data_IF_443255812528
#
_entry.id   IF_443255812528
#
_cell.length_a   1.000
_cell.length_b   1.000
_cell.length_c   1.000
_cell.angle_alpha   90.00
_cell.angle_beta   90.00
_cell.angle_gamma   90.00
#
_symmetry.space_group_name_H-M   'P 1'
#
loop_
_entity.id
_entity.type
_entity.pdbx_description
1 polymer ?
#
# COMPACT_ATOMS: atom_id res chain seq x y z
N UNK A 1 14.42 11.24 7.94
CA UNK A 1 12.97 12.07 8.46
C UNK A 1 12.54 12.38 9.73
N UNK A 2 12.51 13.43 10.48
CA UNK A 2 12.38 13.96 11.51
C UNK A 2 11.22 12.96 12.77
N UNK A 3 10.59 12.51 12.02
CA UNK A 3 9.73 11.65 13.20
C UNK A 3 10.07 10.33 13.55
N UNK A 4 11.53 9.95 12.77
CA UNK A 4 11.78 8.68 13.27
C UNK A 4 10.81 7.42 12.17
N UNK A 5 10.12 8.18 11.20
CA UNK A 5 8.70 6.41 10.60
C UNK A 5 9.69 5.61 10.01
N UNK A 6 10.03 5.86 9.54
CA UNK A 6 11.22 4.57 9.14
C UNK A 6 11.88 3.42 9.83
N UNK A 7 12.09 4.08 10.82
CA UNK A 7 12.72 3.10 11.95
C UNK A 7 11.64 2.26 12.59
N UNK A 8 10.26 2.88 12.72
CA UNK A 8 9.22 2.82 13.59
C UNK A 8 8.54 1.43 12.67
N UNK A 9 8.35 1.56 11.45
CA UNK A 9 7.84 0.76 10.50
C UNK A 9 9.10 -0.23 9.54
N UNK A 10 10.16 -0.28 10.03
CA UNK A 10 10.92 -1.42 9.73
C UNK A 10 10.30 -2.73 9.82
N UNK A 11 10.20 -3.44 10.47
CA UNK A 11 9.40 -4.74 11.20
C UNK A 11 8.73 -4.60 10.19
N UNK A 12 7.70 -4.28 9.69
CA UNK A 12 6.34 -4.38 9.12
C UNK A 12 6.86 -4.29 7.47
N UNK A 13 7.87 -3.09 7.06
CA UNK A 13 8.19 -3.64 5.76
C UNK A 13 9.24 -5.28 5.21
N UNK A 14 10.01 -5.34 6.50
CA UNK A 14 10.39 -6.84 6.54
C UNK A 14 9.03 -8.09 6.01
N UNK A 15 7.82 -7.96 6.89
CA UNK A 15 6.81 -8.91 7.04
C UNK A 15 6.38 -8.65 5.63
N UNK A 16 5.83 -7.44 4.87
CA UNK A 16 5.24 -7.45 3.87
C UNK A 16 5.86 -7.58 2.53
N UNK A 17 6.95 -8.34 2.39
CA UNK A 17 8.35 -8.68 1.68
C UNK A 17 8.69 -10.04 1.91
N UNK A 18 9.34 -10.53 2.70
CA UNK A 18 9.33 -11.80 3.85
C UNK A 18 8.70 -12.83 4.45
N UNK A 19 7.38 -12.30 4.61
CA UNK A 19 6.76 -13.26 5.01
C UNK A 19 5.99 -14.83 4.32
N UNK A 20 6.40 -15.70 4.95
CA UNK A 20 5.80 -16.99 4.57
C UNK A 20 4.79 -17.70 5.53
N UNK A 21 3.59 -18.35 4.54
CA UNK A 21 2.58 -18.59 5.32
C UNK A 21 2.93 -19.80 5.90
N UNK A 22 2.51 -20.10 7.44
CA UNK A 22 2.51 -20.96 8.59
C UNK A 22 2.04 -22.03 8.33
N UNK A 23 0.47 -21.47 7.75
CA UNK A 23 -0.64 -22.96 7.30
C UNK A 23 -1.15 -22.07 6.02
N UNK A 24 -1.49 -23.41 5.12
CA UNK A 24 -2.28 -23.25 4.28
C UNK A 24 -2.95 -24.31 4.37
N UNK A 25 -4.58 -24.32 4.03
CA UNK A 25 -6.05 -25.21 4.42
C UNK A 25 -5.93 -25.05 2.81
N UNK A 26 -7.21 -25.76 2.27
CA UNK A 26 -7.40 -25.52 0.61
C UNK A 26 -8.87 -26.51 0.57
N UNK A 27 -10.08 -26.00 0.86
CA UNK A 27 -11.16 -27.35 0.62
C UNK A 27 -12.09 -26.69 0.09
N UNK A 28 -12.78 -27.70 -0.30
CA UNK A 28 -14.36 -26.90 -0.96
C UNK A 28 -15.67 -26.74 -0.14
N UNK A 29 -15.96 -25.98 -0.09
CA UNK A 29 -17.30 -25.63 0.86
C UNK A 29 -18.78 -25.10 0.13
N UNK A 30 -19.06 -25.92 -0.29
CA UNK A 30 -20.32 -25.83 -1.63
C UNK A 30 -20.00 -25.96 -2.60
N UNK A 31 -20.32 -25.39 -3.76
CA UNK A 31 -19.22 -25.16 -4.90
C UNK A 31 -18.14 -24.49 -4.97
N UNK A 32 -17.59 -23.77 -3.94
CA UNK A 32 -16.86 -22.72 -3.89
C UNK A 32 -15.53 -23.42 -3.61
N UNK A 33 -14.41 -23.26 -3.77
CA UNK A 33 -12.67 -23.57 -3.05
C UNK A 33 -12.74 -22.42 -2.32
N UNK A 34 -12.20 -22.93 -0.94
CA UNK A 34 -11.49 -21.99 -0.30
C UNK A 34 -9.91 -22.36 0.18
N UNK A 35 -9.91 -21.45 0.24
CA UNK A 35 -8.04 -21.12 0.40
C UNK A 35 -8.36 -20.67 1.76
N UNK A 36 -7.47 -20.54 2.87
CA UNK A 36 -7.44 -19.73 3.81
C UNK A 36 -5.94 -20.03 4.14
N UNK A 37 -5.21 -18.82 4.67
CA UNK A 37 -3.47 -18.90 4.72
C UNK A 37 -3.02 -18.03 5.60
N UNK A 38 -2.27 -18.39 6.72
CA UNK A 38 -2.45 -18.22 8.40
C UNK A 38 -0.65 -17.67 8.11
N UNK A 39 -0.25 -16.30 8.38
CA UNK A 39 1.16 -16.17 8.66
C UNK A 39 1.04 -15.43 9.93
N UNK A 40 2.24 -16.10 10.83
CA UNK A 40 2.78 -15.73 11.88
C UNK A 40 4.07 -14.62 11.85
N UNK A 41 3.06 -13.56 12.61
CA UNK A 41 4.57 -12.87 12.66
C UNK A 41 4.47 -12.15 13.94
N UNK A 42 5.82 -13.05 14.12
CA UNK A 42 6.30 -13.28 15.59
C UNK A 42 6.98 -11.97 16.47
N UNK A 43 7.55 -11.47 15.66
CA UNK A 43 8.21 -10.51 15.96
C UNK A 43 7.63 -9.00 16.28
N UNK A 44 6.52 -8.46 15.54
CA UNK A 44 5.33 -8.06 15.57
C UNK A 44 4.17 -8.53 16.63
N UNK A 45 4.31 -9.37 17.08
CA UNK A 45 3.46 -10.49 18.22
C UNK A 45 1.60 -10.41 17.70
N UNK A 46 1.51 -10.84 16.31
CA UNK A 46 0.16 -11.09 15.88
C UNK A 46 0.31 -12.07 15.12
N UNK A 47 -0.81 -12.39 14.39
CA UNK A 47 -1.00 -12.97 12.91
C UNK A 47 -1.98 -12.47 12.31
N UNK A 48 -2.28 -13.29 11.06
CA UNK A 48 -2.80 -12.23 9.69
C UNK A 48 -3.06 -13.49 8.93
N UNK A 49 -4.50 -13.76 8.72
CA UNK A 49 -5.21 -15.08 8.40
C UNK A 49 -6.02 -14.23 6.78
N UNK A 50 -5.75 -14.79 5.71
CA UNK A 50 -6.06 -14.08 4.66
C UNK A 50 -6.78 -15.48 4.31
N UNK A 51 -8.33 -15.19 3.84
CA UNK A 51 -9.40 -16.08 2.95
C UNK A 51 -9.56 -15.88 1.99
N UNK A 52 -9.49 -16.69 1.05
CA UNK A 52 -9.70 -16.54 -0.50
C UNK A 52 -10.57 -17.55 -0.85
N UNK A 53 -12.59 -17.00 -1.20
CA UNK A 53 -13.61 -17.95 -1.75
C UNK A 53 -13.15 -17.52 -3.25
N UNK A 54 -13.32 -19.12 -3.54
CA UNK A 54 -13.29 -18.97 -5.44
C UNK A 54 -14.40 -19.29 -6.22
N UNK A 55 -15.68 -18.82 -6.19
CA UNK A 55 -16.79 -19.43 -6.86
C UNK A 55 -16.75 -20.11 -8.48
N UNK A 56 -17.12 -20.78 -8.44
CA UNK A 56 -18.13 -21.31 -10.17
C UNK A 56 -17.54 -20.41 -11.18
N UNK A 57 -18.72 -19.05 -10.92
CA UNK A 57 -18.55 -17.72 -11.79
C UNK A 57 -16.83 -17.51 -11.84
N UNK A 58 -15.91 -17.91 -11.40
CA UNK A 58 -14.59 -16.83 -11.40
C UNK A 58 -14.57 -15.90 -10.24
N UNK A 59 -15.59 -15.51 -9.66
CA UNK A 59 -15.44 -14.49 -8.53
C UNK A 59 -14.69 -14.98 -7.27
N UNK A 60 -13.40 -14.06 -7.08
CA UNK A 60 -12.74 -14.06 -6.21
C UNK A 60 -12.88 -13.15 -4.75
N UNK A 61 -13.48 -13.90 -3.65
CA UNK A 61 -14.10 -12.90 -2.86
C UNK A 61 -12.44 -13.16 -1.86
N UNK A 62 -12.01 -11.95 -1.26
CA UNK A 62 -10.81 -11.63 0.02
C UNK A 62 -11.18 -11.26 1.02
N UNK A 63 -11.01 -12.04 2.05
CA UNK A 63 -10.89 -11.47 3.65
C UNK A 63 -9.85 -11.76 4.29
N UNK A 64 -9.39 -10.65 4.77
CA UNK A 64 -8.14 -10.82 5.92
C UNK A 64 -8.35 -10.14 6.95
N UNK A 65 -7.66 -10.81 7.69
CA UNK A 65 -7.81 -10.35 9.32
C UNK A 65 -6.43 -10.58 9.70
N UNK A 66 -5.99 -9.42 10.45
CA UNK A 66 -4.77 -9.14 11.51
C UNK A 66 -5.22 -9.11 12.76
N UNK A 67 -4.79 -9.78 13.42
CA UNK A 67 -5.15 -9.62 15.59
C UNK A 67 -4.38 -8.53 15.94
N UNK A 68 -4.70 -8.39 16.97
CA UNK A 68 -3.91 -6.93 17.71
C UNK A 68 -2.35 -7.14 17.50
N UNK A 69 -1.51 -6.41 17.66
CA UNK A 69 0.08 -6.42 17.63
C UNK A 69 0.60 -5.60 18.37
N UNK A 70 1.81 -6.33 18.73
CA UNK A 70 2.82 -5.79 19.94
C UNK A 70 2.95 -4.23 19.52
N UNK A 71 2.97 -3.88 18.20
CA UNK A 71 3.26 -2.38 17.60
C UNK A 71 2.10 -1.79 18.09
N UNK A 72 2.36 -0.27 17.75
CA UNK A 72 1.14 0.70 18.44
C UNK A 72 0.74 1.39 17.00
N UNK A 73 1.31 1.17 16.17
CA UNK A 73 1.01 1.54 14.52
C UNK A 73 1.44 0.69 13.50
N UNK A 74 0.57 0.34 12.34
CA UNK A 74 1.41 0.53 10.77
C UNK A 74 1.07 1.31 10.18
N UNK A 75 2.05 1.09 8.78
CA UNK A 75 1.83 2.29 7.66
C UNK A 75 0.99 1.94 7.45
N UNK A 76 0.12 1.01 6.43
CA UNK A 76 -1.21 0.63 5.55
C UNK A 76 -1.73 -0.88 6.30
N UNK A 77 -2.79 -1.43 6.06
CA UNK A 77 -2.84 -2.89 6.24
C UNK A 77 -3.75 -3.19 4.91
N UNK A 78 -3.06 -3.90 4.05
CA UNK A 78 -4.28 -4.01 2.69
C UNK A 78 -3.43 -5.52 1.89
N UNK A 79 -3.49 -5.47 0.94
CA UNK A 79 -2.99 -6.66 -0.06
C UNK A 79 -2.70 -6.06 -1.66
N UNK A 80 -1.84 -6.22 -1.87
CA UNK A 80 -0.86 -5.96 -3.05
C UNK A 80 -0.76 -7.38 -4.06
N UNK A 81 -0.96 -6.34 -5.83
CA UNK A 81 -0.36 -7.75 -6.35
C UNK A 81 -0.59 -7.01 -7.50
N UNK A 82 0.03 -7.74 -8.68
CA UNK A 82 0.73 -7.33 -9.99
C UNK A 82 -0.05 -7.66 -11.10
N UNK A 83 -0.68 -6.85 -12.27
CA UNK A 83 -0.86 -6.85 -13.29
C UNK A 83 -0.32 -6.59 -14.83
N UNK A 84 -0.10 -7.61 -15.76
CA UNK A 84 0.44 -6.91 -16.64
C UNK A 84 0.11 -5.31 -17.15
N UNK A 85 1.38 -4.64 -17.96
CA UNK A 85 1.49 -3.20 -17.82
C UNK A 85 -0.17 -2.23 -18.39
N UNK A 86 -0.28 -3.31 -19.53
CA UNK A 86 -1.59 -2.87 -20.63
C UNK A 86 -2.70 -2.63 -19.40
N UNK A 87 -3.05 -3.10 -18.41
CA UNK A 87 -4.10 -3.13 -17.96
C UNK A 87 -4.13 -1.89 -17.22
N UNK A 88 -4.37 -0.63 -17.61
CA UNK A 88 -3.55 0.74 -17.28
C UNK A 88 -4.67 2.08 -17.56
N UNK A 89 -6.37 1.45 -17.63
CA UNK A 89 -7.62 2.40 -18.10
C UNK A 89 -7.79 1.90 -16.31
N UNK A 90 -7.91 2.78 -15.64
CA UNK A 90 -8.94 3.12 -14.53
C UNK A 90 -9.94 3.76 -14.22
N UNK A 91 -10.77 3.03 -13.64
CA UNK A 91 -12.25 3.56 -13.64
C UNK A 91 -12.66 3.53 -11.81
N UNK A 92 -13.18 4.56 -11.00
CA UNK A 92 -13.67 4.01 -9.08
C UNK A 92 -14.61 5.25 -9.34
N UNK A 93 -15.61 4.74 -7.72
CA UNK A 93 -16.22 5.49 -7.27
C UNK A 93 -15.86 5.36 -5.78
N UNK A 94 -15.09 6.72 -5.88
CA UNK A 94 -14.77 7.27 -4.11
C UNK A 94 -14.49 8.85 -4.78
N UNK A 95 -13.16 9.04 -3.65
CA UNK A 95 -12.78 10.26 -3.36
C UNK A 95 -11.77 10.72 -4.51
N UNK A 96 -12.18 11.54 -5.63
CA UNK A 96 -10.74 12.03 -6.47
C UNK A 96 -11.25 13.97 -6.93
N UNK A 97 -10.38 13.81 -7.66
CA UNK A 97 -9.90 13.24 -8.71
C UNK A 97 -8.29 12.73 -8.47
N UNK A 98 -7.42 13.91 -7.96
CA UNK A 98 -6.76 13.78 -7.53
C UNK A 98 -6.81 12.87 -6.09
N UNK A 99 -4.81 12.68 -5.78
CA UNK A 99 -4.57 11.62 -4.82
C UNK A 99 -5.25 12.38 -3.37
N UNK A 100 -5.46 11.54 -2.62
CA UNK A 100 -6.26 11.73 -1.11
C UNK A 100 -6.04 11.12 -0.40
N UNK A 101 -5.86 11.39 0.85
CA UNK A 101 -5.35 10.36 2.42
C UNK A 101 -6.27 10.66 3.23
N UNK A 102 -6.57 9.88 4.38
CA UNK A 102 -7.68 9.90 5.36
C UNK A 102 -6.94 11.20 6.36
N UNK A 103 -6.27 11.67 6.09
CA UNK A 103 -5.91 13.44 6.82
C UNK A 103 -5.45 14.54 5.85
N UNK A 104 -5.87 14.01 4.53
CA UNK A 104 -6.01 14.97 3.30
C UNK A 104 -7.16 14.76 1.96
N UNK A 105 -8.28 14.59 2.89
CA UNK A 105 -9.38 14.22 1.55
C UNK A 105 -10.67 15.39 1.23
N UNK A 106 -10.42 15.97 2.99
CA UNK A 106 -11.73 16.94 2.71
C UNK A 106 -11.42 17.88 1.06
N UNK A 107 -11.19 18.31 0.22
CA UNK A 107 -11.30 18.61 -0.63
C UNK A 107 -11.66 17.50 -1.65
N UNK A 108 -10.99 16.70 -1.76
CA UNK A 108 -11.31 14.85 -2.65
C UNK A 108 -13.30 15.18 -2.81
N UNK A 109 -13.66 15.58 -3.88
CA UNK A 109 -14.95 15.47 -4.16
C UNK A 109 -15.52 13.52 -4.12
N UNK A 110 -16.78 13.22 -3.88
CA UNK A 110 -16.86 11.88 -4.25
C UNK A 110 -17.87 11.64 -5.28
N UNK A 111 -17.27 10.89 -6.16
CA UNK A 111 -17.95 11.04 -7.63
C UNK A 111 -17.42 9.50 -8.30
N UNK A 112 -17.63 9.56 -9.88
CA UNK A 112 -17.13 8.37 -10.90
C UNK A 112 -15.77 9.22 -11.39
N UNK A 113 -14.99 8.63 -11.33
CA UNK A 113 -13.59 9.43 -12.19
C UNK A 113 -13.11 7.64 -12.79
N UNK A 114 -12.28 8.77 -14.14
CA UNK A 114 -11.74 8.03 -15.27
C UNK A 114 -10.60 8.14 -15.47
N UNK A 115 -9.72 7.68 -15.12
CA UNK A 115 -7.78 7.88 -15.71
C UNK A 115 -7.19 7.13 -15.98
N UNK A 116 -5.86 7.02 -16.45
CA UNK A 116 -5.10 5.99 -16.89
C UNK A 116 -4.19 6.22 -15.05
N UNK A 117 -3.65 4.94 -15.56
CA UNK A 117 -2.22 4.69 -14.02
C UNK A 117 -1.59 5.71 -14.06
N UNK A 118 -1.01 6.40 -15.60
CA UNK A 118 -0.07 7.40 -15.38
C UNK A 118 -0.41 8.42 -14.94
N UNK A 119 -1.71 9.05 -14.84
CA UNK A 119 -3.05 10.07 -14.25
C UNK A 119 -2.47 9.67 -12.98
N UNK A 120 -2.50 8.92 -12.35
CA UNK A 120 -2.36 8.00 -10.84
C UNK A 120 -1.05 8.58 -10.20
N UNK A 121 -0.10 8.69 -11.21
CA UNK A 121 1.31 9.37 -10.57
C UNK A 121 1.40 10.55 -10.22
N UNK A 122 1.85 10.36 -8.64
CA UNK A 122 2.76 12.11 -8.54
C UNK A 122 4.14 12.17 -8.54
N UNK A 123 4.42 13.30 -9.62
CA UNK A 123 6.15 13.24 -9.75
C UNK A 123 6.82 14.00 -8.38
N UNK A 124 6.64 13.89 -6.90
CA UNK A 124 6.97 14.30 -6.03
C UNK A 124 8.23 14.68 -6.21
N UNK A 125 9.09 15.72 -6.10
CA UNK A 125 10.38 15.90 -5.58
C UNK A 125 11.37 14.71 -5.13
N UNK A 126 10.75 14.58 -3.91
CA UNK A 126 11.47 13.40 -3.08
C UNK A 126 10.61 12.02 -3.52
N UNK A 127 11.04 11.15 -3.99
CA UNK A 127 10.23 9.59 -4.28
C UNK A 127 9.48 9.25 -2.85
N UNK A 128 8.18 9.28 -2.78
CA UNK A 128 7.37 8.57 -1.79
C UNK A 128 6.48 8.13 -2.09
N UNK A 129 5.32 7.95 -0.70
CA UNK A 129 4.29 7.40 -1.37
C UNK A 129 3.48 8.31 -2.29
N UNK A 130 2.54 7.76 -3.20
CA UNK A 130 1.48 8.64 -3.81
C UNK A 130 0.73 8.11 -4.78
N UNK A 131 -0.21 8.77 -5.36
CA UNK A 131 -1.08 8.33 -6.08
C UNK A 131 -2.38 7.41 -5.19
N UNK A 132 -2.43 7.58 -4.14
CA UNK A 132 -3.17 7.16 -3.30
C UNK A 132 -4.83 7.58 -3.17
N UNK A 133 -6.21 6.66 -3.22
CA UNK A 133 -7.11 7.07 -3.31
C UNK A 133 -8.32 6.18 -2.00
N UNK A 134 -8.78 7.42 -1.32
CA UNK A 134 -9.80 6.96 -0.04
C UNK A 134 -10.98 6.52 -0.40
N UNK A 135 -11.68 6.13 0.28
CA UNK A 135 -12.95 5.89 0.49
C UNK A 135 -13.94 5.10 -0.48
N UNK A 136 -13.02 4.27 -1.15
CA UNK A 136 -13.62 3.65 -2.77
C UNK A 136 -14.69 2.36 -2.29
N UNK A 137 -15.09 2.25 -3.29
CA UNK A 137 -16.69 1.50 -3.51
C UNK A 137 -16.42 0.25 -4.55
N UNK A 138 -15.61 0.95 -5.18
CA UNK A 138 -15.37 0.25 -6.34
C UNK A 138 -14.16 0.35 -7.63
N UNK A 139 -13.71 0.06 -7.78
CA UNK A 139 -12.57 -0.12 -8.41
C UNK A 139 -12.61 -1.12 -9.86
N UNK A 140 -12.43 -0.10 -11.02
CA UNK A 140 -12.15 -0.92 -12.31
C UNK A 140 -10.66 -0.99 -13.02
N UNK A 141 -10.04 -1.65 -13.09
CA UNK A 141 -8.68 -1.44 -14.05
C UNK A 141 -8.94 -2.68 -15.42
N UNK A 142 -8.70 -2.28 -16.42
CA UNK A 142 -8.52 -2.62 -18.01
C UNK A 142 -8.06 -2.42 -18.81
N UNK A 143 -7.09 -3.27 -19.43
CA UNK A 143 -6.48 -2.84 -20.80
C UNK A 143 -7.39 -2.36 -22.03
N UNK A 144 -6.87 -2.14 -22.87
CA UNK A 144 -7.53 -1.10 -24.15
C UNK A 144 -8.67 -2.67 -24.99
N UNK A 145 -8.24 -3.98 -24.73
CA UNK A 145 -9.38 -4.69 -25.14
C UNK A 145 -10.36 -4.82 -24.34
N UNK A 146 -10.86 -4.24 -23.20
CA UNK A 146 -11.70 -4.03 -22.82
C UNK A 146 -11.79 -5.51 -21.55
N UNK A 147 -10.73 -6.34 -21.36
CA UNK A 147 -10.76 -7.00 -20.36
C UNK A 147 -9.84 -6.58 -19.38
N UNK A 148 -10.44 -6.49 -18.20
CA UNK A 148 -9.99 -6.32 -16.74
C UNK A 148 -10.83 -7.22 -15.55
N UNK A 149 -10.61 -6.01 -14.28
CA UNK A 149 -11.25 -6.93 -13.46
C UNK A 149 -11.94 -5.40 -12.66
N UNK A 150 -12.98 -5.97 -12.03
CA UNK A 150 -13.49 -4.98 -11.08
C UNK A 150 -13.75 -5.65 -9.57
N UNK A 151 -13.10 -5.00 -8.74
CA UNK A 151 -12.84 -5.10 -7.24
C UNK A 151 -13.99 -3.98 -6.98
N UNK A 152 -14.93 -4.41 -5.52
CA UNK A 152 -16.06 -4.10 -4.93
C UNK A 152 -15.35 -4.50 -3.43
N UNK A 153 -15.75 -3.32 -2.45
CA UNK A 153 -16.05 -3.46 -1.41
C UNK A 153 -16.46 -4.25 -0.87
N UNK A 154 -16.82 -4.98 0.44
CA UNK A 154 -18.06 -5.50 0.95
C UNK A 154 -18.51 -4.92 1.93
N UNK A 155 -17.59 -5.21 3.23
CA UNK A 155 -18.65 -4.63 4.05
C UNK A 155 -17.99 -2.83 4.66
N UNK A 156 -17.30 -2.23 3.90
CA UNK A 156 -16.71 -1.18 4.05
C UNK A 156 -15.56 -0.64 3.00
N UNK A 157 -15.76 0.81 2.68
CA UNK A 157 -15.09 1.03 1.53
C UNK A 157 -13.57 1.20 1.82
N UNK A 158 -12.34 0.63 0.65
CA UNK A 158 -11.22 0.51 0.58
C UNK A 158 -10.53 1.74 0.33
N UNK A 159 -9.25 1.41 0.44
CA UNK A 159 -8.49 2.86 0.16
C UNK A 159 -7.67 2.32 -1.19
N UNK A 160 -7.08 2.73 -1.75
CA UNK A 160 -5.89 2.06 -3.02
C UNK A 160 -5.18 2.97 -3.70
N UNK A 161 -4.07 2.05 -4.56
CA UNK A 161 -3.22 2.66 -5.60
C UNK A 161 -3.45 1.54 -6.69
N UNK A 162 -3.11 2.49 -7.68
CA UNK A 162 -2.72 1.84 -8.85
C UNK A 162 -1.76 2.43 -9.94
N UNK A 163 -0.57 1.70 -9.96
CA UNK A 163 1.08 2.72 -10.52
C UNK A 163 1.90 1.77 -11.04
N UNK A 164 2.49 2.17 -11.89
CA UNK A 164 3.42 1.27 -13.10
C UNK A 164 4.62 1.18 -12.35
N UNK A 165 4.25 1.52 -10.96
CA UNK A 165 5.85 1.55 -9.66
C UNK A 165 5.60 0.63 -8.66
N UNK A 166 6.20 -0.23 -8.30
CA UNK A 166 6.44 -0.90 -6.62
C UNK A 166 6.25 0.24 -5.50
N UNK A 167 5.74 -0.09 -4.62
CA UNK A 167 6.09 0.37 -3.33
C UNK A 167 7.87 0.83 -2.98
N UNK A 168 8.62 -0.15 -3.42
CA UNK A 168 9.85 -0.09 -3.18
C UNK A 168 10.32 0.85 -4.29
N UNK A 169 10.03 1.21 -5.04
CA UNK A 169 10.86 2.02 -6.41
C UNK A 169 10.33 3.49 -5.59
N UNK A 170 9.93 3.83 -4.33
CA UNK A 170 9.85 4.90 -3.87
C UNK A 170 10.46 5.38 -2.42
N UNK A 171 11.42 3.87 -2.64
CA UNK A 171 12.06 3.75 -1.18
C UNK A 171 13.48 3.99 -1.79
N UNK A 172 13.94 4.78 -1.28
CA UNK A 172 15.72 4.66 -1.23
C UNK A 172 16.33 3.62 -0.86
N UNK A 173 17.32 2.92 -0.88
CA UNK A 173 17.79 2.03 -0.54
C UNK A 173 18.53 1.67 0.68
N UNK A 174 18.35 0.93 1.44
CA UNK A 174 18.89 0.99 2.89
C UNK A 174 19.86 1.31 3.27
N UNK A 175 19.75 2.42 3.84
CA UNK A 175 21.15 2.48 5.12
C UNK A 175 21.15 1.59 5.56
N UNK A 176 21.92 0.78 6.33
CA UNK A 176 22.42 -0.19 7.13
C UNK A 176 22.54 0.43 8.22
N UNK A 177 22.73 1.74 8.06
CA UNK A 177 22.88 2.88 9.58
C UNK A 177 21.55 2.98 9.99
N UNK A 178 21.52 3.39 11.57
CA UNK A 178 20.05 3.61 11.56
C UNK A 178 20.10 5.16 11.06
N UNK A 179 19.52 6.01 10.26
CA UNK A 179 19.24 7.53 10.47
C UNK A 179 19.27 7.93 11.68
N UNK A 180 20.74 9.01 11.52
CA UNK A 180 20.70 9.69 12.66
C UNK A 180 21.16 10.68 12.47
N UNK A 181 19.40 12.11 12.45
CA UNK A 181 19.96 13.40 12.13
C UNK A 181 21.39 14.15 12.11
N UNK A 182 21.66 13.80 13.45
CA UNK A 182 23.12 14.66 14.08
C UNK A 182 24.37 14.23 13.03
N UNK A 183 24.23 12.89 11.98
CA UNK A 183 25.19 12.31 11.57
C UNK A 183 25.18 13.01 10.09
N UNK A 184 24.14 14.26 9.69
CA UNK A 184 23.90 15.06 8.42
C UNK A 184 24.84 15.99 8.58
N UNK A 185 26.45 15.84 8.36
CA UNK A 185 26.78 17.03 8.61
C UNK A 185 27.14 17.70 6.72
N UNK A 186 26.35 18.61 6.89
CA UNK A 186 26.33 19.24 5.62
C UNK A 186 27.86 19.75 4.96
N UNK A 187 28.44 18.94 4.13
CA UNK A 187 29.82 19.22 3.81
C UNK A 187 30.94 18.59 4.13
N UNK A 188 30.69 17.35 5.27
CA UNK A 188 31.43 16.56 5.33
C UNK A 188 32.16 15.44 4.00
N UNK A 189 33.52 16.06 3.25
CA UNK A 189 33.62 15.41 2.43
C UNK A 189 34.48 13.80 2.28
N UNK A 190 34.04 13.38 3.73
CA UNK A 190 33.97 12.01 3.87
C UNK A 190 32.41 11.18 3.51
N UNK A 191 31.44 12.31 3.40
CA UNK A 191 30.39 11.39 4.14
C UNK A 191 29.83 10.97 2.55
N UNK A 192 30.70 11.42 1.66
CA UNK A 192 29.86 11.71 0.58
C UNK A 192 30.16 9.64 -0.03
N UNK A 193 30.85 8.71 0.24
CA UNK A 193 30.95 7.79 0.35
C UNK A 193 29.47 6.98 1.26
N UNK A 194 29.31 7.62 2.08
CA UNK A 194 28.16 7.01 2.44
C UNK A 194 26.48 7.48 2.05
N UNK A 195 26.49 9.08 1.68
CA UNK A 195 25.69 9.69 0.26
C UNK A 195 25.48 8.31 -0.78
N UNK A 196 26.31 8.49 -1.02
CA UNK A 196 26.67 7.33 -2.71
C UNK A 196 25.49 6.21 -2.45
N UNK A 197 25.91 5.45 -0.92
CA UNK A 197 25.40 4.27 -0.59
C UNK A 197 24.20 3.99 -0.19
N UNK A 198 23.61 5.10 0.52
CA UNK A 198 22.67 5.62 0.44
C UNK A 198 21.77 6.17 -0.87
N UNK A 199 22.22 6.83 -1.42
CA UNK A 199 21.56 7.77 -2.44
C UNK A 199 21.31 6.54 -4.25
N UNK A 200 22.03 5.53 -4.06
CA UNK A 200 22.11 4.52 -5.34
C UNK A 200 20.36 4.66 -5.62
N UNK A 201 19.52 4.46 -5.23
CA UNK A 201 18.43 4.54 -5.56
C UNK A 201 17.25 5.56 -5.21
N UNK A 202 17.13 6.20 -6.38
CA UNK A 202 15.09 6.63 -6.04
C UNK A 202 15.31 8.17 -4.93
N UNK A 203 16.51 9.00 -5.03
CA UNK A 203 16.16 10.04 -4.34
C UNK A 203 15.93 11.21 -5.12
N UNK A 204 15.54 11.29 -6.30
CA UNK A 204 15.22 12.36 -7.19
C UNK A 204 14.17 11.79 -8.11
N UNK A 205 12.89 12.64 -8.73
CA UNK A 205 11.81 12.37 -9.20
C UNK A 205 12.78 11.32 -10.93
N UNK A 206 13.68 12.25 -11.17
CA UNK A 206 14.18 11.92 -12.63
C UNK A 206 15.08 10.09 -12.26
N UNK A 207 14.56 9.33 -11.10
CA UNK A 207 15.32 8.05 -11.01
C UNK A 207 14.40 7.32 -11.09
N UNK A 208 13.05 7.66 -11.23
CA UNK A 208 11.64 7.26 -11.14
C UNK A 208 11.04 6.36 -12.43
N UNK A 209 11.16 5.57 -12.69
CA UNK A 209 11.39 4.84 -14.21
C UNK A 209 9.85 4.29 -14.11
N UNK A 210 8.77 3.90 -14.99
CA UNK A 210 7.75 3.16 -15.09
C UNK A 210 8.06 1.07 -15.19
N UNK A 211 7.24 0.36 -14.49
CA UNK A 211 7.70 -0.67 -14.58
C UNK A 211 6.85 -1.12 -15.79
N UNK A 212 7.15 -2.29 -16.47
CA UNK A 212 6.12 -3.40 -16.85
C UNK A 212 5.14 -4.31 -16.41
N UNK A 213 5.10 -3.18 -15.17
CA UNK A 213 3.18 -4.00 -14.92
C UNK A 213 3.06 -2.56 -14.15
N UNK A 214 1.08 -3.15 -13.86
CA UNK A 214 1.10 -1.79 -13.08
C UNK A 214 0.17 -2.85 -11.56
N UNK A 215 0.63 -2.22 -10.42
CA UNK A 215 1.24 -2.38 -9.66
C UNK A 215 -0.52 -2.12 -8.79
N UNK A 216 -1.38 -2.91 -7.88
CA UNK A 216 -2.06 -2.24 -7.50
C UNK A 216 -2.40 -2.56 -5.68
N UNK A 217 -2.92 -2.06 -4.95
CA UNK A 217 -2.90 -2.19 -3.75
C UNK A 217 -4.13 -1.92 -2.89
N UNK A 218 -4.81 -3.02 -2.75
CA UNK A 218 -6.09 -2.55 -1.85
C UNK A 218 -6.12 -2.74 -0.59
N UNK A 219 -6.22 -1.66 0.10
CA UNK A 219 -5.71 -1.37 1.75
C UNK A 219 -7.64 -1.09 2.78
N UNK A 220 -7.86 -1.67 3.71
CA UNK A 220 -8.70 -0.99 4.49
C UNK A 220 -8.65 0.22 5.19
N UNK A 221 -7.20 0.53 5.58
CA UNK A 221 -6.78 1.71 5.67
C UNK A 221 -5.11 1.88 5.38
N UNK A 222 -4.79 3.11 5.12
CA UNK A 222 -3.57 3.85 5.43
C UNK A 222 -3.48 4.50 6.40
N UNK A 223 -2.27 5.09 7.29
CA UNK A 223 -1.77 6.08 8.21
C UNK A 223 -1.57 7.09 6.93
N UNK A 224 -1.94 8.17 7.89
CA UNK A 224 -1.95 9.46 7.34
C UNK A 224 -0.98 9.67 6.94
N UNK A 225 -0.47 11.18 5.37
CA UNK A 225 0.97 11.08 5.52
C UNK A 225 1.32 12.47 5.70
N UNK A 226 0.39 13.49 6.29
CA UNK A 226 0.30 15.14 7.01
C UNK A 226 0.78 15.00 8.11
N UNK A 227 1.17 16.41 9.11
CA UNK A 227 1.38 16.51 10.17
C UNK A 227 1.56 17.71 10.00
N UNK A 228 1.30 18.90 11.69
CA UNK A 228 1.14 19.62 11.67
C UNK A 228 2.12 20.95 11.03
N UNK A 229 3.34 20.29 10.79
CA UNK A 229 4.76 21.32 10.14
C UNK A 229 5.41 20.15 9.48
N UNK A 230 6.07 20.53 8.57
CA UNK A 230 7.31 20.00 8.15
C UNK A 230 8.92 19.39 8.40
N UNK A 231 8.74 19.33 9.94
CA UNK A 231 9.70 19.66 11.18
C UNK A 231 9.77 18.27 11.67
N UNK A 232 9.11 17.37 11.40
CA UNK A 232 8.45 15.49 11.60
C UNK A 232 7.57 15.53 12.80
N UNK A 233 6.45 16.48 12.61
CA UNK A 233 5.19 16.29 13.36
C UNK A 233 4.84 14.72 12.24
N UNK A 234 4.09 14.45 13.50
CA UNK A 234 3.38 12.74 13.00
C UNK A 234 1.81 13.21 12.71
N UNK A 235 1.01 12.55 12.19
CA UNK A 235 -0.10 12.61 12.04
C UNK A 235 -1.21 12.50 13.33
N UNK A 236 -2.09 12.98 13.48
CA UNK A 236 -2.91 12.69 14.59
C UNK A 236 -3.53 10.80 14.49
N UNK A 237 -3.63 10.76 15.30
CA UNK A 237 -3.96 9.37 16.27
C UNK A 237 -5.12 8.95 15.53
N UNK A 238 -6.19 9.61 15.08
CA UNK A 238 -7.24 9.12 14.36
C UNK A 238 -7.12 9.05 13.13
N UNK A 239 -5.76 9.33 12.38
CA UNK A 239 -5.56 9.40 10.76
C UNK A 239 -4.74 7.86 11.11
N UNK A 240 -3.99 7.28 12.37
CA UNK A 240 -3.18 6.47 12.26
C UNK A 240 -3.87 4.86 12.05
N UNK A 241 -3.41 3.82 11.21
CA UNK A 241 -3.30 2.03 11.60
C UNK A 241 -3.17 2.29 13.08
N UNK A 242 -4.11 1.99 14.02
CA UNK A 242 -3.41 1.52 15.48
C UNK A 242 -3.71 -0.07 15.36
N UNK A 243 -2.47 -0.41 15.29
CA UNK A 243 -2.74 -2.19 15.79
C UNK A 243 -2.90 -2.43 17.24
N UNK A 244 -3.20 -1.62 18.07
CA UNK A 244 -4.15 -2.04 19.48
C UNK A 244 -5.49 -2.77 19.50
N UNK A 245 -6.05 -2.81 17.46
CA UNK A 245 -7.39 -3.23 17.54
C UNK A 245 -7.20 -4.10 16.35
N UNK A 246 -8.02 -5.03 15.81
CA UNK A 246 -7.98 -6.12 14.93
C UNK A 246 -8.20 -5.51 13.63
N UNK A 247 -6.88 -5.39 12.52
CA UNK A 247 -7.49 -4.74 11.35
C UNK A 247 -7.92 -5.94 10.31
N UNK A 248 -9.20 -5.30 9.33
CA UNK A 248 -9.72 -6.29 8.90
C UNK A 248 -10.25 -5.34 7.16
N UNK A 249 -10.01 -6.64 6.22
CA UNK A 249 -9.86 -5.92 5.46
C UNK A 249 -11.37 -6.73 4.12
N UNK A 250 -12.07 -6.89 2.91
CA UNK A 250 -12.76 -7.42 2.72
C UNK A 250 -13.24 -6.93 1.30
N UNK A 251 -13.06 -7.39 0.39
CA UNK A 251 -13.61 -7.25 -1.11
C UNK A 251 -13.84 -8.32 -1.98
N UNK A 252 -14.27 -7.98 -3.01
CA UNK A 252 -14.53 -9.19 -3.93
C UNK A 252 -13.99 -8.36 -5.83
N UNK A 253 -13.62 -9.46 -6.25
CA UNK A 253 -12.71 -9.34 -7.36
C UNK A 253 -13.70 -10.02 -8.24
N UNK A 254 -14.17 -9.40 -9.60
CA UNK A 254 -15.02 -10.04 -10.56
C UNK A 254 -14.19 -9.87 -11.62
N UNK A 255 -13.74 -10.55 -12.63
CA UNK A 255 -13.25 -11.05 -13.99
C UNK A 255 -13.82 -10.21 -14.72
N UNK A 256 -13.77 -9.99 -16.05
CA UNK A 256 -14.44 -9.61 -17.14
C UNK A 256 -13.98 -9.35 -18.84
#
# INVERSE_FOLDING_TARGET
YGNGAPARWQAWKVYGKECKPAEVTDQMVGENRVVKVVYNLEDLGCSNVVTYTIEPSGILTVEAQMSEASFKEAPRYGVRWRMPQEFANVRFYGRGPWENYCDRKDGAQFAIYSCTVDDMYVPYVRPQENGHRVDTRWLEIKNAKGRGLVIHAVETPFEFNALHNSVEDFDAEESTAPYQWNNFVENDPHDVGRARNVMKKQTHVSDISPRNFTEICIDSRMTGVGGDNSWGAETYDKYKVLTSQPQRLSFKIIPF
#
